data_IF_319075565551
#
_entry.id   IF_319075565551
#
_cell.length_a   1.000
_cell.length_b   1.000
_cell.length_c   1.000
_cell.angle_alpha   90.00
_cell.angle_beta   90.00
_cell.angle_gamma   90.00
#
_symmetry.space_group_name_H-M   'P 1'
#
loop_
_entity.id
_entity.type
_entity.pdbx_description
1 polymer ?
#
# COMPACT_ATOMS: atom_id res chain seq x y z
N UNK A 1 -31.30 10.27 -8.99
CA UNK A 1 -32.03 10.51 -10.52
C UNK A 1 -30.53 10.24 -11.69
N UNK A 2 -31.35 10.36 -12.93
CA UNK A 2 -30.15 10.62 -13.71
C UNK A 2 -30.79 11.23 -15.24
N UNK A 3 -30.07 12.33 -15.21
CA UNK A 3 -30.26 13.38 -16.00
C UNK A 3 -29.47 13.24 -17.06
N UNK A 4 -29.80 13.52 -18.55
CA UNK A 4 -29.12 13.04 -19.50
C UNK A 4 -29.46 14.03 -21.09
N UNK A 5 -29.00 14.80 -21.74
CA UNK A 5 -29.29 15.47 -23.22
C UNK A 5 -27.64 15.44 -24.41
N UNK A 6 -28.47 15.27 -25.06
CA UNK A 6 -27.22 15.55 -26.03
C UNK A 6 -28.24 16.47 -27.50
N UNK A 7 -27.37 17.14 -28.40
CA UNK A 7 -27.47 18.05 -29.13
C UNK A 7 -26.26 17.91 -30.34
N UNK A 8 -26.64 18.05 -31.53
CA UNK A 8 -25.96 18.15 -32.49
C UNK A 8 -26.07 16.49 -33.31
N UNK A 9 -25.33 16.44 -34.23
CA UNK A 9 -24.94 15.47 -35.21
C UNK A 9 -23.83 14.14 -34.69
N UNK A 10 -23.79 13.22 -34.92
CA UNK A 10 -23.18 12.09 -34.62
C UNK A 10 -22.68 11.78 -36.02
N UNK A 11 -20.97 12.15 -36.13
CA UNK A 11 -20.39 12.55 -37.95
C UNK A 11 -19.10 11.48 -37.82
N UNK A 12 -18.96 10.24 -38.14
CA UNK A 12 -17.27 9.69 -37.89
C UNK A 12 -17.40 9.35 -36.43
N UNK A 13 -15.96 10.00 -36.04
CA UNK A 13 -15.53 10.46 -34.78
C UNK A 13 -15.91 11.57 -33.94
N UNK A 14 -16.83 12.76 -34.40
CA UNK A 14 -17.24 13.53 -34.04
C UNK A 14 -18.72 13.42 -32.76
N UNK A 15 -18.38 13.46 -31.86
CA UNK A 15 -19.74 13.61 -30.73
C UNK A 15 -20.34 14.64 -30.92
N UNK A 16 -21.91 14.78 -30.84
CA UNK A 16 -22.49 15.65 -29.98
C UNK A 16 -22.62 16.24 -28.79
N UNK A 17 -22.81 17.45 -28.73
CA UNK A 17 -22.69 17.90 -27.28
C UNK A 17 -23.53 16.77 -26.60
N UNK A 18 -22.98 16.95 -25.09
CA UNK A 18 -24.28 16.08 -24.54
C UNK A 18 -23.71 16.23 -23.20
N UNK A 19 -24.07 16.22 -22.09
CA UNK A 19 -24.13 15.97 -20.40
C UNK A 19 -25.00 15.18 -19.68
N UNK A 20 -24.78 14.23 -18.90
CA UNK A 20 -25.27 13.63 -18.16
C UNK A 20 -24.72 13.60 -16.60
N UNK A 21 -25.53 13.58 -15.70
CA UNK A 21 -25.57 14.06 -14.49
C UNK A 21 -26.47 12.45 -13.84
N UNK A 22 -25.68 12.29 -12.95
CA UNK A 22 -26.42 10.98 -12.37
C UNK A 22 -25.99 11.84 -10.32
N UNK A 23 -26.98 11.58 -9.85
CA UNK A 23 -27.02 11.78 -8.25
C UNK A 23 -27.68 10.74 -7.58
N UNK A 24 -27.23 9.92 -6.85
CA UNK A 24 -27.44 8.37 -6.08
C UNK A 24 -27.20 9.31 -4.39
N UNK A 25 -28.48 9.18 -3.52
CA UNK A 25 -28.61 9.54 -2.46
C UNK A 25 -28.83 8.19 -1.63
N UNK A 26 -28.39 8.15 -0.35
CA UNK A 26 -28.72 6.86 0.26
C UNK A 26 -28.63 5.07 0.15
N UNK A 27 -27.97 5.28 -1.43
CA UNK A 27 -27.86 3.99 -1.72
C UNK A 27 -26.87 3.20 -1.62
N UNK A 28 -27.46 1.41 -1.10
CA UNK A 28 -26.58 0.47 -0.79
C UNK A 28 -26.75 -0.72 -1.77
N UNK A 29 -25.69 -1.41 -1.37
CA UNK A 29 -25.03 -2.25 -2.58
C UNK A 29 -24.58 -3.55 -1.03
N UNK A 30 -25.13 -4.95 -1.94
CA UNK A 30 -25.04 -6.03 -1.16
C UNK A 30 -24.76 -7.27 -2.09
N UNK A 31 -23.35 -7.67 -1.51
CA UNK A 31 -22.93 -9.09 -2.56
C UNK A 31 -24.25 -9.55 -1.39
N UNK A 32 -24.96 -11.03 -2.12
CA UNK A 32 -25.28 -12.18 -1.71
C UNK A 32 -24.90 -13.06 -0.74
N UNK A 33 -23.20 -13.46 -0.79
CA UNK A 33 -22.82 -13.96 0.12
C UNK A 33 -21.95 -13.81 1.24
N UNK A 34 -22.65 -12.13 1.63
CA UNK A 34 -21.32 -11.68 2.38
C UNK A 34 -22.57 -10.77 3.66
N UNK A 35 -22.17 -11.09 4.99
CA UNK A 35 -23.29 -10.59 5.65
C UNK A 35 -23.52 -9.16 5.64
N UNK A 36 -23.01 -7.96 5.72
CA UNK A 36 -23.15 -6.58 5.64
C UNK A 36 -23.17 -5.74 4.24
N UNK A 37 -23.84 -4.71 4.06
CA UNK A 37 -23.77 -4.01 3.23
C UNK A 37 -23.14 -2.92 2.85
N UNK A 38 -22.82 -2.13 2.02
CA UNK A 38 -21.92 -0.75 2.33
C UNK A 38 -23.52 0.00 1.52
N UNK A 39 -23.60 1.27 3.06
CA UNK A 39 -24.44 1.64 3.00
C UNK A 39 -24.18 3.25 2.63
N UNK A 40 -25.30 4.18 2.74
CA UNK A 40 -25.11 5.71 2.96
C UNK A 40 -24.59 5.93 1.23
N UNK A 41 -24.54 5.18 0.32
CA UNK A 41 -23.93 5.50 -0.91
C UNK A 41 -24.22 7.07 -1.45
N UNK A 42 -23.89 7.91 -1.25
CA UNK A 42 -24.07 9.60 -2.18
C UNK A 42 -22.78 9.49 -3.52
N UNK A 43 -23.48 9.93 -3.79
CA UNK A 43 -22.50 10.02 -5.52
C UNK A 43 -23.24 10.93 -6.42
N UNK A 44 -21.99 12.19 -6.19
CA UNK A 44 -22.38 13.31 -7.36
C UNK A 44 -21.56 13.11 -8.60
N UNK A 45 -22.20 12.94 -9.96
CA UNK A 45 -21.41 12.52 -10.99
C UNK A 45 -22.15 13.47 -12.29
N UNK A 46 -20.47 13.80 -12.84
CA UNK A 46 -21.36 14.66 -14.14
C UNK A 46 -20.36 14.31 -15.05
N UNK A 47 -20.86 13.84 -16.87
CA UNK A 47 -19.73 14.06 -17.78
C UNK A 47 -20.67 14.77 -18.72
N UNK A 48 -19.70 15.51 -19.49
CA UNK A 48 -20.15 16.16 -20.47
C UNK A 48 -18.59 16.27 -21.68
N UNK A 49 -19.67 16.66 -23.00
CA UNK A 49 -18.90 16.91 -23.90
C UNK A 49 -19.42 17.87 -24.90
N UNK A 50 -18.17 19.30 -25.08
CA UNK A 50 -19.12 20.29 -25.66
C UNK A 50 -19.49 20.06 -26.96
N UNK A 51 -19.44 19.06 -27.59
CA UNK A 51 -19.55 18.36 -28.80
C UNK A 51 -17.88 18.76 -30.04
N UNK A 52 -17.58 17.94 -30.83
CA UNK A 52 -16.46 17.46 -31.02
C UNK A 52 -15.98 16.09 -30.98
N UNK A 53 -14.44 16.04 -30.91
CA UNK A 53 -14.24 15.01 -30.68
C UNK A 53 -14.51 13.83 -29.23
N UNK A 54 -14.07 12.62 -29.17
CA UNK A 54 -14.69 11.91 -27.93
C UNK A 54 -13.70 12.50 -26.56
N UNK A 55 -12.60 13.01 -26.91
CA UNK A 55 -10.83 13.56 -26.33
C UNK A 55 -11.87 14.53 -25.77
N UNK A 56 -12.59 15.73 -25.74
CA UNK A 56 -13.26 16.76 -25.22
C UNK A 56 -14.07 16.55 -23.70
N UNK A 57 -14.21 14.82 -24.00
CA UNK A 57 -15.06 14.35 -22.90
C UNK A 57 -14.15 14.88 -21.43
N UNK A 58 -15.16 15.49 -20.45
CA UNK A 58 -14.37 15.00 -19.07
C UNK A 58 -15.74 14.88 -18.42
N UNK A 59 -15.19 13.87 -16.76
CA UNK A 59 -15.97 13.46 -15.93
C UNK A 59 -15.38 14.13 -15.10
N UNK A 60 -16.80 14.60 -14.13
CA UNK A 60 -16.41 15.43 -12.24
C UNK A 60 -17.46 14.54 -11.68
N UNK A 61 -16.53 14.27 -10.79
CA UNK A 61 -17.06 13.38 -9.09
C UNK A 61 -17.31 14.41 -8.24
N UNK A 62 -17.32 15.57 -8.15
CA UNK A 62 -17.31 16.32 -7.08
C UNK A 62 -17.09 15.74 -5.22
N UNK A 63 -17.85 14.70 -5.05
CA UNK A 63 -18.37 13.87 -4.22
C UNK A 63 -18.73 12.31 -4.33
N UNK A 64 -18.15 11.52 -3.90
CA UNK A 64 -18.27 10.16 -3.16
C UNK A 64 -18.35 10.38 -1.92
N UNK A 65 -19.65 10.04 -1.23
CA UNK A 65 -19.43 9.25 0.41
C UNK A 65 -20.10 7.60 0.29
N UNK A 66 -19.64 6.60 1.33
CA UNK A 66 -20.21 5.29 1.96
C UNK A 66 -19.62 5.68 2.94
N UNK A 67 -20.82 4.10 3.11
CA UNK A 67 -20.11 3.46 4.77
C UNK A 67 -20.35 1.87 4.55
N UNK A 68 -18.93 1.35 4.87
CA UNK A 68 -18.48 0.10 4.43
C UNK A 68 -18.32 -0.22 5.82
N UNK A 69 -19.10 -1.45 6.81
CA UNK A 69 -19.10 -2.22 7.46
C UNK A 69 -19.43 -1.04 8.70
N UNK A 70 -19.60 -0.14 8.39
CA UNK A 70 -19.70 1.20 10.02
C UNK A 70 -18.60 2.27 9.56
N UNK A 71 -17.54 1.84 8.53
CA UNK A 71 -16.61 3.09 8.48
C UNK A 71 -16.64 3.53 7.30
N UNK A 72 -17.16 5.19 7.61
CA UNK A 72 -17.02 6.10 6.99
C UNK A 72 -15.83 6.26 5.52
N UNK A 73 -16.37 6.34 4.20
CA UNK A 73 -15.38 6.61 3.07
C UNK A 73 -15.89 8.08 2.36
N UNK A 74 -15.16 9.00 1.92
CA UNK A 74 -15.68 9.94 1.04
C UNK A 74 -14.16 10.35 0.38
N UNK A 75 -14.38 10.78 -0.79
CA UNK A 75 -14.01 11.08 -1.99
C UNK A 75 -14.15 12.19 -3.01
N UNK A 76 -13.32 12.12 -3.98
CA UNK A 76 -13.78 13.03 -5.33
C UNK A 76 -12.89 12.33 -6.37
N UNK A 77 -13.13 12.41 -7.74
CA UNK A 77 -12.73 12.69 -9.21
C UNK A 77 -12.86 12.73 -9.83
N UNK A 78 -11.76 13.35 -10.78
CA UNK A 78 -12.02 13.53 -12.22
C UNK A 78 -11.34 13.48 -13.10
N UNK A 79 -11.60 13.71 -14.41
CA UNK A 79 -11.12 12.93 -15.06
C UNK A 79 -11.06 14.09 -16.54
N UNK A 80 -10.17 13.85 -17.80
CA UNK A 80 -10.11 15.07 -18.67
C UNK A 80 -9.24 13.90 -19.64
N UNK A 81 -9.80 14.17 -21.46
CA UNK A 81 -8.55 13.87 -21.92
C UNK A 81 -8.76 12.05 -22.34
N UNK A 82 -9.71 11.95 -22.35
CA UNK A 82 -10.08 9.96 -22.12
C UNK A 82 -9.16 9.34 -22.87
N UNK A 83 -9.17 9.37 -24.45
CA UNK A 83 -8.77 8.97 -25.41
C UNK A 83 -7.05 8.98 -26.16
N UNK A 84 -6.70 10.38 -25.80
CA UNK A 84 -5.10 10.82 -26.23
C UNK A 84 -4.26 10.53 -24.99
N UNK A 85 -4.74 11.62 -23.50
CA UNK A 85 -3.73 10.90 -22.43
C UNK A 85 -4.71 11.73 -21.31
N UNK A 86 -5.34 10.65 -20.50
CA UNK A 86 -6.30 10.61 -19.65
C UNK A 86 -5.08 11.24 -18.62
N UNK A 87 -6.04 12.32 -18.22
CA UNK A 87 -5.39 13.40 -17.00
C UNK A 87 -6.78 13.22 -15.68
N UNK A 88 -6.11 12.80 -14.44
CA UNK A 88 -7.14 12.72 -13.55
C UNK A 88 -6.38 13.60 -12.32
N UNK A 89 -7.53 13.80 -11.69
CA UNK A 89 -7.26 14.21 -10.38
C UNK A 89 -8.26 13.04 -9.37
N UNK A 90 -8.10 12.97 -7.98
CA UNK A 90 -8.58 11.77 -7.12
C UNK A 90 -8.34 12.31 -5.82
N UNK A 91 -9.40 12.20 -5.09
CA UNK A 91 -9.08 12.34 -3.48
C UNK A 91 -9.77 11.21 -2.46
N UNK A 92 -8.92 10.53 -1.62
CA UNK A 92 -10.06 9.54 -1.10
C UNK A 92 -9.33 9.98 0.70
N UNK A 93 -10.71 9.80 1.80
CA UNK A 93 -10.44 10.17 2.75
C UNK A 93 -11.34 9.03 4.00
N UNK A 94 -10.54 8.91 4.90
CA UNK A 94 -11.40 7.86 5.88
C UNK A 94 -10.83 6.66 6.56
N UNK A 95 -11.83 6.26 7.26
CA UNK A 95 -11.16 5.31 7.99
C UNK A 95 -11.37 3.90 8.24
N UNK A 96 -10.52 2.78 7.86
CA UNK A 96 -11.34 0.99 7.51
C UNK A 96 -10.99 0.63 8.44
N UNK A 97 -11.67 -0.40 9.04
CA UNK A 97 -11.29 -1.08 10.12
C UNK A 97 -11.23 -2.61 8.79
N UNK A 98 -10.03 -2.93 8.99
CA UNK A 98 -9.59 -4.38 8.15
C UNK A 98 -10.38 -5.72 8.58
N UNK A 99 -10.35 -5.50 9.57
CA UNK A 99 -11.43 -6.76 10.07
C UNK A 99 -12.55 -7.03 9.38
N UNK A 100 -13.38 -5.48 9.27
CA UNK A 100 -14.78 -5.60 9.01
C UNK A 100 -15.07 -5.40 7.47
N UNK A 101 -13.81 -5.36 6.71
CA UNK A 101 -13.94 -5.52 5.09
C UNK A 101 -14.23 -6.68 4.60
N UNK A 102 -14.01 -7.66 5.61
CA UNK A 102 -14.17 -9.33 5.47
C UNK A 102 -16.08 -9.24 5.35
N UNK A 103 -16.52 -8.61 5.90
CA UNK A 103 -18.05 -8.37 5.93
C UNK A 103 -18.96 -7.68 5.08
N UNK A 104 -18.41 -7.17 4.05
CA UNK A 104 -18.51 -5.98 2.84
C UNK A 104 -18.00 -7.02 1.35
N UNK A 105 -16.68 -7.30 1.72
CA UNK A 105 -15.90 -7.30 0.60
C UNK A 105 -15.53 -8.93 0.38
N UNK A 106 -15.60 -9.79 -0.43
CA UNK A 106 -15.05 -11.05 -0.73
C UNK A 106 -13.65 -11.31 -0.75
N UNK A 107 -12.98 -11.08 0.68
CA UNK A 107 -11.23 -11.65 0.70
C UNK A 107 -11.45 -13.11 0.59
N UNK A 108 -10.42 -14.24 0.11
CA UNK A 108 -10.70 -15.27 0.42
C UNK A 108 -10.18 -15.42 1.57
N UNK A 109 -10.36 -16.63 2.39
CA UNK A 109 -10.35 -16.73 3.55
C UNK A 109 -9.12 -17.17 4.68
N UNK A 110 -7.90 -17.13 3.79
CA UNK A 110 -6.43 -17.40 3.98
C UNK A 110 -5.86 -16.23 4.42
N UNK A 111 -6.46 -15.02 4.31
CA UNK A 111 -6.73 -13.49 4.43
C UNK A 111 -6.86 -13.29 5.89
N UNK A 112 -6.44 -12.97 7.13
CA UNK A 112 -6.41 -12.93 8.80
C UNK A 112 -5.88 -10.90 8.09
N UNK A 113 -6.93 -9.97 8.19
CA UNK A 113 -6.42 -9.18 8.11
C UNK A 113 -7.73 -8.64 9.66
N UNK A 114 -7.01 -7.56 10.70
CA UNK A 114 -7.07 -7.08 11.77
C UNK A 114 -6.47 -5.53 11.91
N UNK A 115 -6.96 -4.55 12.78
CA UNK A 115 -6.46 -3.22 12.33
C UNK A 115 -7.13 -2.58 11.79
N UNK A 116 -6.76 -1.37 11.93
CA UNK A 116 -7.51 0.32 11.61
C UNK A 116 -6.19 0.75 10.56
N UNK A 117 -6.99 1.43 9.53
CA UNK A 117 -6.02 2.15 8.30
C UNK A 117 -7.32 3.78 8.32
N UNK A 118 -6.25 4.72 8.58
CA UNK A 118 -7.09 5.88 8.16
C UNK A 118 -6.23 6.42 6.94
N UNK A 119 -6.59 7.18 6.45
CA UNK A 119 -6.32 7.85 5.00
C UNK A 119 -6.80 9.15 4.60
N UNK A 120 -6.10 9.94 4.47
CA UNK A 120 -6.61 11.16 3.86
C UNK A 120 -5.68 11.82 2.53
N UNK A 121 -5.73 11.04 1.21
CA UNK A 121 -4.88 11.17 0.13
C UNK A 121 -5.42 11.90 -1.05
N UNK A 122 -4.67 12.68 -1.73
CA UNK A 122 -4.78 12.86 -2.99
C UNK A 122 -3.51 12.36 -3.99
N UNK A 123 -4.56 12.17 -5.64
CA UNK A 123 -3.44 12.26 -6.38
C UNK A 123 -3.97 12.74 -7.78
N UNK A 124 -2.80 13.27 -8.55
CA UNK A 124 -3.10 13.92 -9.85
C UNK A 124 -1.70 13.41 -10.69
N UNK A 125 -2.43 13.57 -12.07
CA UNK A 125 -1.22 13.07 -13.46
C UNK A 125 -1.88 12.72 -14.68
N UNK A 126 -0.90 11.77 -15.31
CA UNK A 126 -1.36 11.36 -16.82
C UNK A 126 -1.65 9.82 -16.70
N UNK A 127 -2.03 9.35 -17.67
CA UNK A 127 -1.79 8.07 -17.85
C UNK A 127 -0.38 7.87 -18.65
N UNK A 128 -0.25 8.52 -19.74
CA UNK A 128 1.18 8.74 -20.02
C UNK A 128 2.75 8.62 -18.91
N UNK A 129 1.92 9.16 -17.82
CA UNK A 129 3.44 9.41 -16.55
C UNK A 129 3.57 7.59 -16.30
N UNK A 130 2.31 7.26 -15.80
CA UNK A 130 2.30 5.80 -15.58
C UNK A 130 2.82 5.14 -16.48
N UNK A 131 2.37 5.06 -17.75
CA UNK A 131 2.74 3.93 -18.54
C UNK A 131 4.02 4.22 -19.11
N UNK A 132 4.99 5.59 -19.21
CA UNK A 132 6.14 5.78 -19.70
C UNK A 132 6.99 6.07 -17.68
N UNK A 133 6.69 5.13 -16.85
CA UNK A 133 7.08 5.18 -15.65
C UNK A 133 7.61 6.74 -14.93
N UNK A 134 6.83 7.79 -15.87
CA UNK A 134 7.65 9.41 -14.88
C UNK A 134 6.24 9.18 -13.87
N UNK A 135 7.06 8.80 -12.74
CA UNK A 135 6.62 8.76 -11.71
C UNK A 135 6.14 10.11 -10.55
N UNK A 136 7.62 10.57 -10.75
CA UNK A 136 7.44 12.10 -10.35
C UNK A 136 6.57 13.18 -10.59
N UNK A 137 6.26 12.96 -12.14
CA UNK A 137 5.22 13.50 -12.72
C UNK A 137 3.68 13.41 -11.65
N UNK A 138 3.47 12.19 -11.15
CA UNK A 138 2.33 12.32 -10.63
C UNK A 138 2.41 12.80 -9.18
N UNK A 139 1.44 13.86 -8.82
CA UNK A 139 1.22 14.78 -8.08
C UNK A 139 0.39 14.08 -6.96
N UNK A 140 1.48 12.82 -5.82
CA UNK A 140 0.57 12.30 -4.71
C UNK A 140 0.82 12.90 -3.76
N UNK A 141 -0.14 13.19 -2.53
CA UNK A 141 0.17 13.59 -1.88
C UNK A 141 -0.74 13.34 -0.12
N UNK A 142 -0.81 13.25 0.84
CA UNK A 142 -1.82 13.28 1.95
C UNK A 142 -0.79 12.49 3.02
N UNK A 143 -1.93 11.77 4.04
CA UNK A 143 -1.21 10.70 4.79
C UNK A 143 -2.32 9.52 5.48
N UNK A 144 -1.17 8.53 5.41
CA UNK A 144 -1.52 7.60 5.81
C UNK A 144 -1.70 7.00 7.22
N UNK A 145 -2.37 6.73 8.20
CA UNK A 145 -2.04 5.71 9.33
C UNK A 145 -2.70 4.50 9.43
N UNK A 146 -1.64 3.47 9.99
CA UNK A 146 -1.82 2.33 10.35
C UNK A 146 -1.80 1.93 11.78
N UNK A 147 -3.17 1.04 12.04
CA UNK A 147 -2.97 0.79 14.31
C UNK A 147 -3.59 -0.41 13.84
N UNK A 148 -2.68 -1.40 14.51
CA UNK A 148 -3.15 -2.68 15.59
C UNK A 148 -3.38 -4.07 14.40
N UNK A 149 -2.13 -3.36 12.76
CA UNK A 149 -2.52 -4.48 11.93
C UNK A 149 -1.69 -5.91 12.22
N UNK A 150 -1.89 -6.65 11.66
CA UNK A 150 -1.93 -8.41 12.55
C UNK A 150 -1.54 -8.86 10.55
N UNK A 151 -0.23 -9.66 10.59
CA UNK A 151 -0.30 -9.84 9.14
C UNK A 151 0.11 -11.66 9.61
N UNK A 152 -0.36 -12.58 8.93
CA UNK A 152 0.83 -13.81 9.31
C UNK A 152 1.37 -14.36 7.90
N UNK A 153 2.76 -14.02 7.42
CA UNK A 153 3.65 -14.08 6.39
C UNK A 153 3.84 -15.47 5.98
N UNK A 154 4.02 -16.56 5.12
CA UNK A 154 4.52 -17.80 4.90
C UNK A 154 5.80 -17.58 5.46
N UNK A 155 6.44 -18.60 6.07
CA UNK A 155 8.11 -18.29 7.25
C UNK A 155 8.45 -17.40 7.78
N UNK A 156 7.57 -16.71 8.38
CA UNK A 156 7.66 -15.48 9.51
C UNK A 156 6.91 -15.63 10.27
N UNK A 157 7.40 -15.45 11.94
CA UNK A 157 6.74 -15.33 12.89
C UNK A 157 5.28 -14.02 12.74
N UNK A 158 4.51 -14.06 13.48
CA UNK A 158 3.13 -13.14 13.48
C UNK A 158 3.27 -11.76 13.32
N UNK A 159 3.62 -11.15 12.55
CA UNK A 159 3.64 -9.79 12.18
C UNK A 159 2.88 -8.66 12.70
N UNK A 160 3.21 -7.64 13.72
CA UNK A 160 1.92 -6.95 14.38
C UNK A 160 2.80 -5.46 13.92
N UNK A 161 1.79 -4.99 13.12
CA UNK A 161 2.07 -3.40 12.99
C UNK A 161 1.63 -2.74 14.14
N UNK A 162 1.94 -2.35 15.07
CA UNK A 162 1.04 -1.26 16.55
C UNK A 162 0.96 0.18 16.05
N UNK A 163 1.72 0.57 15.35
CA UNK A 163 1.29 1.61 14.65
C UNK A 163 2.49 1.94 13.39
N UNK A 164 2.06 2.40 12.27
CA UNK A 164 2.25 3.34 10.99
C UNK A 164 2.27 4.57 11.05
N UNK A 165 2.59 5.48 10.93
CA UNK A 165 2.59 7.02 10.61
C UNK A 165 3.13 7.24 9.50
N UNK A 166 2.79 7.94 8.08
CA UNK A 166 3.83 8.23 7.10
C UNK A 166 2.77 9.86 6.47
N UNK A 167 3.65 10.36 5.91
CA UNK A 167 3.09 11.67 5.01
C UNK A 167 3.33 10.89 3.90
N UNK A 168 3.02 11.26 2.25
CA UNK A 168 3.03 11.02 1.26
C UNK A 168 3.21 12.12 0.64
N UNK A 169 4.67 12.57 -0.65
CA UNK A 169 5.06 13.82 -1.56
C UNK A 169 4.88 13.21 -2.81
N UNK A 170 5.17 13.97 -4.28
CA UNK A 170 5.82 13.61 -5.05
C UNK A 170 7.12 13.14 -4.68
N UNK A 171 8.00 13.60 -3.92
CA UNK A 171 9.61 13.28 -4.02
C UNK A 171 9.39 11.87 -3.62
N UNK A 172 8.60 11.78 -2.37
CA UNK A 172 9.04 10.71 -1.10
C UNK A 172 7.88 10.74 -0.42
N UNK A 173 8.15 9.55 0.60
CA UNK A 173 7.44 9.10 1.73
C UNK A 173 8.30 9.20 2.98
N UNK A 174 7.92 10.07 4.10
CA UNK A 174 8.18 10.13 5.10
C UNK A 174 7.43 9.46 5.97
N UNK A 175 8.33 8.24 6.17
CA UNK A 175 7.94 7.63 7.99
C UNK A 175 7.80 8.48 9.43
N UNK A 176 6.98 8.72 10.00
CA UNK A 176 7.39 9.81 10.63
C UNK A 176 7.44 8.46 12.34
N UNK A 177 6.84 7.59 11.99
CA UNK A 177 6.56 6.45 12.59
C UNK A 177 6.40 5.09 12.17
N UNK A 178 7.33 3.99 12.65
CA UNK A 178 6.83 2.92 12.41
C UNK A 178 7.05 2.15 14.40
N UNK A 179 6.04 0.90 14.43
CA UNK A 179 6.58 0.54 15.29
C UNK A 179 5.97 -1.02 14.92
N UNK A 180 6.67 -1.95 14.48
CA UNK A 180 6.46 -3.28 14.34
C UNK A 180 6.94 -4.31 15.72
N UNK A 181 6.18 -5.42 15.88
CA UNK A 181 6.63 -6.99 16.65
C UNK A 181 6.49 -7.97 15.64
N UNK A 182 7.53 -8.71 15.51
CA UNK A 182 7.95 -10.18 15.05
C UNK A 182 8.14 -11.10 15.55
N UNK A 183 7.58 -11.98 15.82
CA UNK A 183 7.48 -13.00 17.20
C UNK A 183 8.23 -11.91 18.65
N UNK A 184 9.30 -11.98 18.88
CA UNK A 184 9.41 -11.32 20.34
C UNK A 184 9.98 -10.03 19.48
N UNK A 185 10.63 -9.80 18.62
CA UNK A 185 11.66 -8.60 18.02
C UNK A 185 10.58 -7.58 17.85
N UNK A 186 11.09 -6.61 18.71
CA UNK A 186 10.28 -5.19 18.59
C UNK A 186 11.20 -4.16 17.53
N UNK A 187 10.43 -3.61 16.35
CA UNK A 187 11.27 -2.85 15.81
C UNK A 187 10.63 -1.36 15.48
N UNK A 188 11.12 -0.10 15.89
CA UNK A 188 11.02 0.77 15.79
C UNK A 188 11.84 1.49 14.62
N UNK A 189 11.18 2.32 13.41
CA UNK A 189 11.15 2.99 12.59
C UNK A 189 11.13 4.11 12.19
N UNK A 190 11.89 5.24 11.53
CA UNK A 190 11.23 6.58 11.28
C UNK A 190 12.37 7.23 10.14
N UNK A 191 11.76 7.96 8.66
CA UNK A 191 12.75 8.31 8.05
C UNK A 191 11.70 8.88 6.77
N UNK A 192 13.03 8.40 5.68
CA UNK A 192 12.35 9.01 4.10
C UNK A 192 12.71 7.78 3.08
N UNK A 193 12.19 8.02 2.33
CA UNK A 193 11.67 6.76 1.65
C UNK A 193 11.83 7.52 0.18
N UNK A 194 12.31 7.33 -1.03
CA UNK A 194 12.02 8.12 -2.48
C UNK A 194 12.06 6.46 -3.37
N UNK A 195 11.25 7.39 -4.62
CA UNK A 195 10.99 6.23 -5.53
C UNK A 195 9.64 5.13 -5.11
N UNK A 196 8.99 5.50 -3.86
CA UNK A 196 8.23 4.36 -3.78
C UNK A 196 7.07 4.06 -4.48
N UNK A 197 6.35 4.90 -5.71
CA UNK A 197 5.60 4.60 -6.61
C UNK A 197 6.06 3.71 -7.30
N UNK A 198 7.64 3.81 -8.31
CA UNK A 198 7.87 3.05 -8.85
C UNK A 198 8.06 1.23 -8.28
N UNK A 199 8.92 1.16 -7.09
CA UNK A 199 8.83 0.46 -6.03
C UNK A 199 7.62 -0.11 -6.06
N UNK A 200 6.24 0.48 -5.90
CA UNK A 200 4.93 -0.37 -5.43
C UNK A 200 4.02 -1.16 -6.91
N UNK A 201 4.65 -0.10 -8.17
CA UNK A 201 3.73 -0.65 -9.30
C UNK A 201 4.75 -1.46 -10.35
N UNK A 202 6.14 -1.41 -10.40
CA UNK A 202 6.96 -1.87 -11.45
C UNK A 202 7.98 -2.30 -11.03
N UNK A 203 8.11 -2.51 -9.53
CA UNK A 203 9.38 -3.54 -8.89
C UNK A 203 10.76 -2.74 -8.93
N UNK A 204 10.52 -1.07 -8.59
CA UNK A 204 11.96 -0.18 -9.39
C UNK A 204 12.54 -0.37 -7.62
N UNK A 205 13.64 -0.02 -7.79
CA UNK A 205 14.29 0.39 -6.73
C UNK A 205 13.55 1.24 -5.65
N UNK A 206 13.45 1.14 -4.39
CA UNK A 206 13.19 1.86 -3.51
C UNK A 206 14.12 1.94 -2.60
N UNK A 207 13.96 3.34 -2.03
CA UNK A 207 15.76 4.54 -1.83
C UNK A 207 15.65 4.62 -0.86
N UNK A 208 16.47 5.16 0.30
CA UNK A 208 16.12 5.74 1.42
C UNK A 208 16.64 5.85 2.56
N UNK A 209 16.67 6.67 3.61
CA UNK A 209 17.55 6.62 5.23
C UNK A 209 16.47 6.21 6.05
N UNK A 210 16.92 4.90 6.93
CA UNK A 210 15.46 4.96 8.10
C UNK A 210 16.83 5.11 9.17
N UNK A 211 16.26 5.78 9.89
CA UNK A 211 16.51 5.53 12.07
C UNK A 211 15.88 4.62 12.55
N UNK A 212 16.44 3.10 12.93
CA UNK A 212 16.12 1.97 13.02
C UNK A 212 16.13 1.45 15.18
N UNK A 213 15.42 1.35 15.08
CA UNK A 213 15.48 1.15 16.74
C UNK A 213 15.29 -0.06 17.21
N UNK A 214 15.66 -1.01 18.22
CA UNK A 214 15.21 -1.90 18.71
C UNK A 214 15.76 -2.30 20.47
N UNK A 215 14.68 -2.91 20.91
CA UNK A 215 15.29 -2.97 22.06
C UNK A 215 15.33 -4.74 22.68
N UNK A 216 14.97 -5.49 21.79
CA UNK A 216 15.05 -6.89 21.61
C UNK A 216 15.18 -7.45 19.80
N UNK A 217 16.39 -7.75 19.35
CA UNK A 217 16.14 -8.02 17.81
C UNK A 217 16.34 -9.71 17.90
N UNK A 218 15.59 -10.64 18.20
CA UNK A 218 15.75 -11.76 17.91
C UNK A 218 15.80 -12.61 16.30
N UNK A 219 17.39 -12.61 16.18
CA UNK A 219 17.87 -13.15 14.52
C UNK A 219 17.47 -14.45 14.29
N UNK A 220 17.09 -15.40 15.61
CA UNK A 220 17.26 -16.88 15.18
C UNK A 220 15.96 -17.31 14.86
N UNK A 221 14.60 -16.31 15.66
CA UNK A 221 13.26 -16.21 15.24
C UNK A 221 12.99 -15.91 13.92
N UNK A 222 13.89 -14.83 13.21
CA UNK A 222 13.29 -14.16 12.22
C UNK A 222 13.76 -14.57 11.11
N UNK A 223 14.98 -15.74 10.93
CA UNK A 223 15.89 -16.42 10.15
C UNK A 223 15.03 -17.30 9.90
N UNK A 224 14.09 -18.26 11.04
CA UNK A 224 13.53 -19.63 10.53
C UNK A 224 15.14 -20.23 11.63
N UNK A 225 14.01 -21.36 12.48
CA UNK A 225 15.52 -22.56 12.91
C UNK A 225 15.36 -23.01 11.66
N UNK A 226 17.25 -23.16 11.02
CA UNK A 226 18.02 -23.69 10.48
C UNK A 226 18.15 -25.57 10.40
N UNK A 227 17.16 -26.02 11.55
CA UNK A 227 17.09 -27.09 12.60
C UNK A 227 16.05 -27.92 11.95
N UNK A 228 14.88 -27.71 11.18
CA UNK A 228 14.25 -28.77 10.95
C UNK A 228 14.14 -29.31 9.50
N UNK A 229 14.94 -28.88 8.73
CA UNK A 229 15.11 -28.77 7.22
C UNK A 229 16.19 -30.27 6.80
N UNK A 230 16.63 -31.08 7.70
CA UNK A 230 17.72 -32.14 7.50
C UNK A 230 17.32 -33.15 7.88
N UNK A 231 16.37 -33.79 8.48
CA UNK A 231 15.34 -35.43 8.93
C UNK A 231 15.10 -36.00 7.77
N UNK A 232 15.41 -35.90 6.45
CA UNK A 232 14.86 -37.01 5.50
C UNK A 232 15.85 -36.95 4.06
N UNK A 233 17.15 -37.28 4.60
CA UNK A 233 17.56 -38.35 3.69
C UNK A 233 19.02 -38.91 4.28
N UNK A 234 18.82 -40.25 4.45
CA UNK A 234 20.18 -41.18 5.10
C UNK A 234 21.26 -40.91 4.12
N UNK A 235 22.68 -40.65 4.90
CA UNK A 235 23.96 -40.27 4.46
C UNK A 235 24.30 -39.77 5.63
N UNK A 236 25.54 -40.55 5.40
CA UNK A 236 26.49 -40.52 6.79
C UNK A 236 27.70 -39.23 6.88
N UNK A 237 27.67 -39.46 8.23
CA UNK A 237 27.69 -38.19 9.00
C UNK A 237 29.50 -37.57 8.59
N UNK A 238 29.45 -35.95 8.35
CA UNK A 238 30.14 -36.05 8.39
C UNK A 238 30.70 -34.61 9.48
N UNK A 239 32.08 -34.04 9.91
CA UNK A 239 31.99 -33.66 11.14
C UNK A 239 31.42 -32.13 11.13
N UNK A 240 31.02 -31.77 12.29
CA UNK A 240 29.95 -30.50 12.09
C UNK A 240 30.80 -29.24 12.57
N UNK A 241 31.62 -28.74 11.67
CA UNK A 241 31.81 -27.13 11.93
C UNK A 241 31.23 -26.36 10.77
N UNK A 242 30.40 -26.75 10.31
CA UNK A 242 29.58 -25.48 9.15
C UNK A 242 28.44 -25.76 9.16
N UNK A 243 27.88 -24.99 10.03
CA UNK A 243 26.08 -25.02 9.73
C UNK A 243 25.94 -24.04 8.96
N UNK A 244 25.63 -24.42 7.91
CA UNK A 244 25.39 -23.51 5.88
C UNK A 244 24.33 -22.41 6.99
N UNK A 245 24.86 -21.20 7.16
CA UNK A 245 23.64 -20.30 7.39
C UNK A 245 23.09 -19.89 6.26
N UNK A 246 21.81 -20.12 6.31
CA UNK A 246 20.77 -19.61 5.24
C UNK A 246 20.85 -17.79 5.81
N UNK A 247 21.36 -17.39 4.56
CA UNK A 247 21.40 -15.99 3.94
C UNK A 247 19.90 -15.63 3.93
N UNK A 248 19.80 -14.79 4.71
CA UNK A 248 18.26 -13.71 5.08
C UNK A 248 18.19 -13.55 2.71
N UNK A 249 17.06 -13.58 2.64
CA UNK A 249 16.80 -13.31 0.89
C UNK A 249 16.20 -11.68 1.22
N UNK A 250 17.25 -10.79 1.50
CA UNK A 250 17.04 -9.44 1.34
C UNK A 250 16.99 -9.01 -0.51
N UNK A 251 15.53 -8.95 -0.71
CA UNK A 251 14.73 -8.13 -1.71
C UNK A 251 16.02 -7.26 -2.58
N UNK A 252 16.57 -7.62 -3.64
CA UNK A 252 17.11 -6.84 -4.52
C UNK A 252 17.19 -4.92 -4.99
N UNK A 253 15.82 -5.19 -5.09
CA UNK A 253 15.26 -3.89 -5.13
C UNK A 253 15.37 -2.70 -4.31
N UNK A 254 16.17 -3.15 -3.10
CA UNK A 254 16.11 -2.14 -2.28
C UNK A 254 17.71 -1.48 -2.11
N UNK A 255 17.71 -0.41 -1.78
CA UNK A 255 19.07 0.40 -1.59
C UNK A 255 18.63 1.66 -0.57
N UNK A 256 18.82 1.47 0.92
CA UNK A 256 18.15 1.60 2.14
C UNK A 256 19.83 2.06 2.70
N UNK A 257 20.09 3.18 3.37
CA UNK A 257 21.11 3.48 4.56
C UNK A 257 20.30 3.40 5.95
N UNK A 258 20.37 2.80 6.43
CA UNK A 258 19.85 2.57 7.90
C UNK A 258 21.09 3.24 9.38
N UNK A 259 20.58 3.82 10.07
CA UNK A 259 21.45 4.42 11.26
C UNK A 259 20.43 3.64 12.08
N UNK A 260 21.54 2.41 13.06
CA UNK A 260 21.23 1.49 14.00
C UNK A 260 21.00 1.81 15.32
N UNK A 261 20.03 1.51 16.35
CA UNK A 261 20.31 1.72 17.55
C UNK A 261 19.75 0.40 18.45
N UNK A 262 20.48 -0.76 18.59
CA UNK A 262 19.91 -1.69 18.91
C UNK A 262 20.39 -2.45 20.47
N UNK A 263 19.88 -2.96 21.43
CA UNK A 263 19.92 -2.69 22.61
C UNK A 263 20.52 -4.36 23.01
N UNK A 264 19.40 -5.60 22.28
CA UNK A 264 19.87 -6.73 22.40
C UNK A 264 19.33 -7.41 21.22
N UNK A 265 20.63 -8.03 20.57
CA UNK A 265 20.67 -8.84 19.43
C UNK A 265 20.90 -10.01 19.67
N UNK A 266 19.60 -11.30 19.41
CA UNK A 266 20.16 -12.55 19.81
C UNK A 266 20.61 -12.90 18.37
N UNK A 267 21.66 -13.97 18.29
CA UNK A 267 22.31 -14.64 17.19
C UNK A 267 22.82 -16.00 17.51
N UNK A 268 22.05 -17.03 16.93
CA UNK A 268 22.22 -18.15 17.33
C UNK A 268 22.57 -17.97 19.18
N UNK A 269 23.74 -18.76 19.85
CA UNK A 269 24.00 -18.37 21.03
C UNK A 269 25.15 -17.25 21.51
N UNK A 270 24.66 -16.29 20.65
CA UNK A 270 25.63 -15.01 20.68
C UNK A 270 24.62 -13.99 21.25
N UNK A 271 24.97 -13.50 22.13
CA UNK A 271 24.39 -11.62 22.78
C UNK A 271 25.06 -10.61 22.41
N UNK A 272 24.70 -9.93 21.70
CA UNK A 272 25.27 -8.23 21.00
C UNK A 272 24.18 -7.57 22.00
N UNK A 273 25.00 -6.67 22.97
CA UNK A 273 24.38 -5.51 23.54
C UNK A 273 25.09 -3.86 23.04
N UNK A 274 23.83 -3.47 23.20
CA UNK A 274 24.00 -2.05 23.02
C UNK A 274 24.41 -1.53 21.44
N UNK A 275 24.62 -2.08 20.46
CA UNK A 275 24.74 -1.98 18.92
C UNK A 275 24.50 -0.78 18.41
N UNK A 276 25.40 -0.08 18.07
CA UNK A 276 24.91 1.54 17.58
C UNK A 276 25.57 1.28 16.45
N UNK A 277 25.42 1.74 15.06
CA UNK A 277 26.15 1.76 14.15
C UNK A 277 24.93 2.20 12.22
N UNK A 278 25.65 2.38 11.31
CA UNK A 278 25.35 2.45 10.43
C UNK A 278 25.17 1.10 9.08
N UNK A 279 24.05 0.93 9.00
CA UNK A 279 23.65 -0.70 7.14
C UNK A 279 23.83 0.09 6.31
N UNK A 280 24.07 -0.54 5.05
CA UNK A 280 23.56 -0.46 3.85
C UNK A 280 22.45 -1.97 3.02
N UNK A 281 21.47 -1.71 3.02
CA UNK A 281 20.82 -2.43 2.77
C UNK A 281 20.88 -2.34 0.97
N UNK A 282 21.34 -3.34 -0.10
CA UNK A 282 21.87 -2.72 -1.20
C UNK A 282 21.91 -4.27 -2.19
N UNK A 283 21.31 -4.10 -3.25
CA UNK A 283 21.50 -5.16 -4.29
C UNK A 283 21.54 -6.81 -3.49
N UNK A 284 20.58 -7.13 -2.59
CA UNK A 284 20.29 -8.30 -1.57
C UNK A 284 21.51 -8.39 -0.75
N UNK A 285 21.79 -7.25 -0.44
CA UNK A 285 23.22 -7.58 0.24
C UNK A 285 23.24 -6.18 1.75
N UNK A 286 23.48 -6.81 3.22
CA UNK A 286 23.29 -5.88 4.18
C UNK A 286 24.90 -5.91 4.56
N UNK A 287 25.55 -5.02 4.68
CA UNK A 287 26.95 -3.98 4.97
C UNK A 287 27.09 -3.38 5.99
#
# INVERSE_FOLDING_TARGET
TLDAWAKGVLAGDRLPAFETTLAVRDGSFKYASLPKAVTGITIDARAANPGGTADATTVDVPTFALTMAGNALRGSFSAATPMSDLRFKAAAAGKVDLGAVKEVYPLGDSIALAGVVTADMQASGRMSDIERERYEAIAASGRLTVEGVTAALAGLPEVKVRRAAMSVSPAALTLSELGVTVGRSDIEASGTLSNYIGYLLRDQTLRGRLDVRSSLLDLNELLGDASEASADTGAAAAPADTAAMRAVVVPQNLDLALGTSLKKILFQKMVLDDFTGSLTVAKGTVS
#
